data_IF_671735399465
#
_entry.id   IF_671735399465
#
_cell.length_a   1.000
_cell.length_b   1.000
_cell.length_c   1.000
_cell.angle_alpha   90.00
_cell.angle_beta   90.00
_cell.angle_gamma   90.00
#
_symmetry.space_group_name_H-M   'P 1'
#
loop_
_entity.id
_entity.type
_entity.pdbx_description
1 polymer ?
#
# COMPACT_ATOMS: atom_id res chain seq x y z
N UNK A 1 4.85 -18.50 6.05
CA UNK A 1 4.45 -17.36 4.79
C UNK A 1 4.62 -15.87 5.30
N UNK A 2 5.34 -15.09 4.32
CA UNK A 2 6.00 -13.92 4.57
C UNK A 2 4.55 -12.81 4.00
N UNK A 3 4.44 -11.79 4.15
CA UNK A 3 3.99 -10.83 3.41
C UNK A 3 4.76 -9.23 3.26
N UNK A 4 5.00 -9.02 2.57
CA UNK A 4 5.81 -7.72 2.37
C UNK A 4 4.88 -6.81 1.96
N UNK A 5 4.61 -5.86 2.38
CA UNK A 5 3.29 -4.37 2.78
C UNK A 5 4.15 -3.72 2.22
N UNK A 6 3.86 -2.89 0.60
CA UNK A 6 4.25 -1.44 0.23
C UNK A 6 2.98 -0.84 -0.34
N UNK A 7 3.42 0.63 0.11
CA UNK A 7 2.26 1.69 -0.24
C UNK A 7 3.62 2.15 -1.50
N UNK A 8 2.90 2.44 -2.82
CA UNK A 8 2.67 2.54 -4.03
C UNK A 8 3.67 3.92 -3.79
N UNK A 9 4.40 3.98 -5.13
CA UNK A 9 5.38 5.29 -5.29
C UNK A 9 4.57 6.99 -5.41
N UNK A 10 5.38 7.81 -5.35
CA UNK A 10 4.78 9.46 -5.39
C UNK A 10 4.01 9.18 -6.42
N UNK A 11 3.15 10.26 -6.72
CA UNK A 11 2.46 10.68 -7.64
C UNK A 11 2.31 12.20 -7.76
N UNK A 12 1.77 12.81 -8.80
CA UNK A 12 1.82 14.33 -8.63
C UNK A 12 0.81 14.89 -7.87
N UNK A 13 -0.18 13.81 -7.41
CA UNK A 13 -1.58 14.24 -6.75
C UNK A 13 -1.05 14.03 -4.57
N UNK A 14 0.49 13.02 -4.45
CA UNK A 14 0.75 13.06 -3.47
C UNK A 14 1.02 14.14 -3.15
N UNK A 15 1.95 14.65 -4.14
CA UNK A 15 2.65 15.99 -3.56
C UNK A 15 1.67 17.49 -3.74
N UNK A 16 1.03 17.47 -3.93
CA UNK A 16 -0.11 18.42 -4.18
C UNK A 16 -1.06 18.51 -3.35
N UNK A 17 -0.75 17.12 -2.21
CA UNK A 17 -2.15 16.79 -1.24
C UNK A 17 -3.46 16.58 -1.95
N UNK A 18 -3.84 15.79 -2.99
CA UNK A 18 -5.18 15.90 -3.15
C UNK A 18 -5.19 14.43 -3.07
N UNK A 19 -6.31 14.24 -2.24
CA UNK A 19 -7.09 12.72 -2.17
C UNK A 19 -7.37 11.92 -3.67
N UNK A 20 -6.74 10.81 -3.29
CA UNK A 20 -6.62 10.01 -5.05
C UNK A 20 -7.55 9.00 -4.83
N UNK A 21 -7.87 8.33 -4.08
CA UNK A 21 -8.60 7.11 -3.94
C UNK A 21 -8.47 6.15 -5.11
N UNK A 22 -9.59 6.34 -5.79
CA UNK A 22 -9.63 5.19 -7.39
C UNK A 22 -9.20 5.98 -8.12
N UNK A 23 -9.18 6.96 -8.29
CA UNK A 23 -8.59 8.14 -9.43
C UNK A 23 -7.54 6.89 -9.96
N UNK A 24 -7.54 7.05 -10.98
CA UNK A 24 -5.80 6.26 -11.66
C UNK A 24 -4.98 7.62 -12.11
N UNK A 25 -4.38 7.58 -11.33
CA UNK A 25 -2.86 8.94 -11.47
C UNK A 25 -1.64 7.84 -11.60
N UNK A 26 -1.14 8.00 -12.55
CA UNK A 26 0.32 7.06 -12.68
C UNK A 26 1.44 8.06 -11.31
N UNK A 27 2.59 7.35 -11.23
CA UNK A 27 3.68 7.75 -10.92
C UNK A 27 4.35 8.51 -11.32
N UNK A 28 4.57 9.99 -10.59
CA UNK A 28 5.98 10.82 -10.92
C UNK A 28 7.70 10.30 -11.21
N UNK A 29 8.44 11.35 -11.61
CA UNK A 29 9.46 10.70 -11.93
C UNK A 29 10.26 10.19 -10.07
N UNK A 30 10.18 11.08 -9.53
CA UNK A 30 10.19 10.48 -7.90
C UNK A 30 9.82 9.34 -7.14
N UNK A 31 8.57 9.19 -7.52
CA UNK A 31 7.83 7.57 -7.44
C UNK A 31 8.86 6.53 -7.95
N UNK A 32 9.22 7.31 -9.18
CA UNK A 32 9.78 5.87 -9.95
C UNK A 32 11.17 5.17 -9.17
N UNK A 33 12.13 6.42 -8.95
CA UNK A 33 13.07 6.51 -8.35
C UNK A 33 12.98 5.46 -6.77
N UNK A 34 11.78 5.88 -6.02
CA UNK A 34 11.78 5.38 -4.36
C UNK A 34 11.47 3.95 -4.93
N UNK A 35 10.83 3.65 -6.09
CA UNK A 35 10.47 2.32 -6.27
C UNK A 35 11.74 1.38 -6.93
N UNK A 36 12.81 2.13 -7.31
CA UNK A 36 14.58 1.48 -7.32
C UNK A 36 15.19 1.43 -6.43
N UNK A 37 14.97 2.34 -5.27
CA UNK A 37 15.47 2.41 -3.87
C UNK A 37 15.31 1.42 -3.26
N UNK A 38 13.85 0.85 -3.01
CA UNK A 38 13.51 -0.19 -2.57
C UNK A 38 13.60 -1.65 -3.16
N UNK A 39 13.42 -1.40 -4.55
CA UNK A 39 13.91 -3.26 -5.07
C UNK A 39 15.69 -2.98 -5.15
N UNK A 40 16.36 -2.26 -4.42
CA UNK A 40 17.56 -2.25 -4.81
C UNK A 40 17.81 -2.67 -3.58
N UNK A 41 17.33 -2.19 -2.27
CA UNK A 41 17.08 -2.51 -1.00
C UNK A 41 16.75 -4.24 -0.90
N UNK A 42 15.77 -4.64 -1.57
CA UNK A 42 15.06 -5.96 -1.37
C UNK A 42 15.71 -6.65 -2.18
N UNK A 43 16.55 -6.48 -3.21
CA UNK A 43 17.65 -7.77 -3.71
C UNK A 43 18.79 -7.98 -3.04
N UNK A 44 19.38 -7.13 -1.76
CA UNK A 44 19.95 -7.34 -0.68
C UNK A 44 19.78 -8.14 0.54
N UNK A 45 18.43 -7.71 0.60
CA UNK A 45 17.91 -8.26 2.03
C UNK A 45 18.01 -9.43 2.15
N UNK A 46 18.01 -10.04 3.21
CA UNK A 46 18.06 -11.61 3.92
C UNK A 46 17.09 -13.07 3.24
N UNK A 47 15.32 -11.77 2.93
CA UNK A 47 14.14 -12.33 2.32
C UNK A 47 14.05 -12.48 0.86
N UNK A 48 13.90 -13.59 1.13
CA UNK A 48 13.50 -14.10 -0.48
C UNK A 48 11.85 -14.11 -1.09
N UNK A 49 11.71 -13.64 -1.94
CA UNK A 49 10.11 -13.20 -2.37
C UNK A 49 10.02 -13.76 -3.66
N UNK A 50 8.77 -14.48 -3.56
CA UNK A 50 8.84 -15.62 -4.81
C UNK A 50 7.63 -14.63 -5.60
N UNK A 51 7.02 -13.46 -5.56
CA UNK A 51 5.90 -12.59 -6.33
C UNK A 51 6.06 -11.83 -6.02
N UNK A 52 5.35 -10.56 -7.13
CA UNK A 52 4.76 -9.29 -6.58
C UNK A 52 2.90 -9.43 -7.13
N UNK A 53 2.27 -8.83 -6.15
CA UNK A 53 0.76 -8.16 -6.44
C UNK A 53 0.29 -7.03 -6.57
N UNK A 54 -0.13 -6.67 -7.20
CA UNK A 54 -0.18 -4.96 -7.43
C UNK A 54 -2.26 -5.01 -7.43
N UNK A 55 -2.49 -3.64 -6.93
CA UNK A 55 -4.02 -3.35 -7.32
C UNK A 55 -4.91 -3.07 -8.19
N UNK A 56 -3.47 -3.34 -9.28
CA UNK A 56 -4.10 -3.07 -10.53
C UNK A 56 -4.28 -1.33 -10.72
N UNK A 57 -4.09 -0.11 -9.96
CA UNK A 57 -3.99 0.93 -10.11
C UNK A 57 -2.54 1.30 -10.91
N UNK A 58 -2.16 2.32 -11.59
CA UNK A 58 -1.36 2.35 -12.43
C UNK A 58 -0.06 2.61 -11.59
N UNK A 59 -0.01 3.51 -10.41
CA UNK A 59 0.62 3.96 -9.50
C UNK A 59 1.88 2.44 -8.56
N UNK A 60 0.03 1.53 -8.66
CA UNK A 60 0.49 0.46 -7.85
C UNK A 60 1.35 -1.08 -8.71
N UNK A 61 0.55 -0.89 -9.72
CA UNK A 61 0.94 -1.34 -10.77
C UNK A 61 2.93 -1.59 -11.24
N UNK A 62 3.03 0.25 -11.66
CA UNK A 62 4.37 0.28 -11.90
C UNK A 62 5.06 0.14 -10.78
N UNK A 63 4.44 0.31 -9.60
CA UNK A 63 5.44 0.41 -8.17
C UNK A 63 6.10 -1.09 -8.34
N UNK A 64 5.19 -2.23 -8.38
CA UNK A 64 5.28 -3.37 -8.46
C UNK A 64 5.97 -4.36 -9.32
N UNK A 65 5.48 -3.54 -10.77
CA UNK A 65 6.83 -3.76 -11.89
C UNK A 65 8.70 -3.68 -11.97
N UNK A 66 8.44 -2.11 -11.45
CA UNK A 66 9.99 -2.04 -10.89
C UNK A 66 10.57 -3.15 -10.10
N UNK A 67 9.66 -3.33 -8.64
CA UNK A 67 10.15 -4.71 -8.07
C UNK A 67 10.21 -6.03 -8.85
N UNK A 68 9.23 -6.30 -9.08
CA UNK A 68 9.26 -7.35 -9.86
C UNK A 68 10.47 -7.33 -11.10
N UNK A 69 10.85 -6.87 -11.30
CA UNK A 69 12.02 -6.84 -12.58
C UNK A 69 13.13 -6.77 -11.94
N UNK A 70 13.60 -6.36 -10.84
CA UNK A 70 14.64 -5.73 -10.37
C UNK A 70 15.04 -7.29 -9.51
N UNK A 71 13.93 -8.06 -8.89
CA UNK A 71 13.98 -9.21 -8.27
C UNK A 71 13.78 -10.38 -9.34
N UNK A 72 13.89 -10.15 -10.37
CA UNK A 72 13.68 -11.36 -11.55
C UNK A 72 12.37 -12.25 -10.76
N UNK A 73 11.19 -12.15 -10.16
CA UNK A 73 10.14 -12.71 -9.67
C UNK A 73 8.73 -12.58 -10.84
N UNK A 74 7.91 -13.25 -10.42
CA UNK A 74 6.98 -13.02 -11.25
C UNK A 74 6.15 -11.94 -10.78
N UNK A 75 5.43 -11.02 -11.59
CA UNK A 75 4.15 -9.90 -11.26
C UNK A 75 3.02 -10.67 -11.56
N UNK A 76 1.78 -11.44 -10.82
CA UNK A 76 0.92 -11.84 -10.42
C UNK A 76 -0.08 -10.82 -11.24
N UNK A 77 -1.36 -11.32 -11.96
CA UNK A 77 -2.50 -10.39 -12.11
C UNK A 77 -3.06 -9.70 -11.10
N UNK A 78 -3.66 -8.53 -11.06
CA UNK A 78 -3.85 -7.62 -10.00
C UNK A 78 -4.98 -8.02 -9.45
N UNK A 79 -5.11 -7.87 -7.94
CA UNK A 79 -5.87 -8.27 -7.00
C UNK A 79 -6.95 -6.95 -6.65
N UNK A 80 -7.98 -6.95 -6.88
CA UNK A 80 -8.90 -5.25 -6.86
C UNK A 80 -9.33 -5.38 -5.22
N UNK A 81 -9.56 -6.72 -4.70
CA UNK A 81 -9.56 -6.72 -2.85
C UNK A 81 -8.20 -5.58 -2.23
N UNK A 82 -6.82 -5.39 -3.00
CA UNK A 82 -5.98 -4.56 -2.10
C UNK A 82 -5.38 -3.46 -2.73
N UNK A 83 -7.10 -2.47 -3.54
CA UNK A 83 -7.30 -1.37 -4.10
C UNK A 83 -7.16 -0.30 -2.96
N UNK A 84 -7.06 1.05 -3.79
CA UNK A 84 -7.68 1.95 -2.47
C UNK A 84 -8.96 2.44 -2.40
N UNK A 85 -9.16 2.48 -0.76
CA UNK A 85 -10.13 3.20 -0.25
C UNK A 85 -11.09 3.71 -1.35
N UNK A 86 -12.41 4.01 -1.76
CA UNK A 86 -13.40 4.71 -2.70
C UNK A 86 -13.50 5.77 -2.09
N UNK A 87 -13.06 7.35 -2.06
CA UNK A 87 -13.33 8.25 -1.60
C UNK A 87 -14.45 9.41 -1.95
N UNK A 88 -15.11 8.76 -3.47
CA UNK A 88 -16.68 9.33 -3.87
C UNK A 88 -15.85 10.51 -4.50
N UNK A 89 -16.97 11.91 -3.89
CA UNK A 89 -17.19 12.99 -3.87
C UNK A 89 -15.66 13.69 -3.81
N UNK A 90 -14.79 12.83 -2.40
CA UNK A 90 -13.85 13.87 -2.07
C UNK A 90 -12.12 13.30 -3.07
N UNK A 91 -12.81 12.66 -3.95
CA UNK A 91 -11.59 12.59 -5.15
C UNK A 91 -10.99 13.28 -5.90
N UNK A 92 -9.75 13.61 -5.65
CA UNK A 92 -9.17 15.00 -6.64
C UNK A 92 -9.56 16.21 -6.34
N UNK A 93 -9.72 16.64 -4.84
CA UNK A 93 -9.40 17.66 -3.71
C UNK A 93 -8.69 17.35 -2.87
N UNK A 94 -7.83 18.75 -2.54
CA UNK A 94 -7.02 19.19 -1.36
C UNK A 94 -7.93 19.46 -0.48
N UNK A 95 -6.84 19.30 0.77
CA UNK A 95 -7.89 19.43 2.10
C UNK A 95 -8.19 21.01 2.24
N UNK A 96 -7.89 22.21 1.73
CA UNK A 96 -8.42 23.67 1.25
C UNK A 96 -9.84 23.29 0.93
N UNK A 97 -10.04 22.92 -0.18
CA UNK A 97 -11.35 22.41 -0.61
C UNK A 97 -12.39 21.57 -0.10
N UNK A 98 -11.73 20.59 0.12
CA UNK A 98 -12.79 20.12 1.31
C UNK A 98 -13.13 20.79 2.29
N UNK A 99 -12.60 21.01 3.24
CA UNK A 99 -13.09 22.40 4.16
C UNK A 99 -14.04 22.86 3.86
N UNK A 100 -13.27 23.99 2.64
CA UNK A 100 -14.33 24.54 1.83
C UNK A 100 -15.78 24.28 1.41
N UNK A 101 -15.98 23.16 1.18
CA UNK A 101 -17.15 22.62 0.33
C UNK A 101 -18.03 21.64 1.76
N UNK A 102 -17.44 21.20 2.13
CA UNK A 102 -17.85 20.38 3.57
C UNK A 102 -17.51 20.87 4.61
N UNK A 103 -16.51 20.83 5.45
CA UNK A 103 -16.51 21.73 6.69
C UNK A 103 -15.50 20.67 7.36
N UNK A 104 -14.59 20.70 8.54
CA UNK A 104 -13.80 20.07 9.03
C UNK A 104 -13.98 18.35 9.40
N UNK A 105 -15.96 18.59 9.61
CA UNK A 105 -16.26 16.71 9.78
C UNK A 105 -16.48 16.14 8.47
N UNK A 106 -16.08 16.76 7.47
CA UNK A 106 -15.97 15.97 5.95
C UNK A 106 -15.92 14.76 6.01
N UNK A 107 -15.14 13.65 6.60
CA UNK A 107 -15.37 12.49 6.73
C UNK A 107 -16.51 11.90 7.63
N UNK A 108 -17.13 12.17 7.96
CA UNK A 108 -18.39 12.04 8.92
C UNK A 108 -20.02 12.12 7.25
N UNK A 109 -19.80 12.79 6.73
CA UNK A 109 -20.40 13.37 5.49
C UNK A 109 -20.47 12.00 4.73
N UNK A 110 -22.08 11.32 4.24
CA UNK A 110 -21.86 10.56 3.14
C UNK A 110 -21.66 11.17 1.81
N UNK A 111 -20.51 11.10 1.65
CA UNK A 111 -20.03 11.50 -0.10
C UNK A 111 -19.44 10.41 -1.09
N UNK A 112 -20.15 9.19 -0.54
CA UNK A 112 -19.93 8.06 -1.60
C UNK A 112 -18.50 7.46 -1.16
N UNK A 113 -17.81 7.47 -0.05
CA UNK A 113 -16.07 7.07 0.44
C UNK A 113 -16.99 5.80 0.98
N UNK A 114 -15.90 4.77 0.78
CA UNK A 114 -16.10 3.61 1.30
C UNK A 114 -15.60 3.37 2.93
N UNK A 115 -16.57 2.68 3.31
CA UNK A 115 -16.29 2.81 4.96
C UNK A 115 -15.36 1.99 5.04
N UNK A 116 -14.92 2.43 6.42
CA UNK A 116 -13.89 1.56 7.39
C UNK A 116 -13.73 -0.10 7.40
N UNK A 117 -15.32 -0.50 7.41
CA UNK A 117 -15.30 -1.71 7.87
C UNK A 117 -15.43 -2.55 6.38
N UNK A 118 -15.98 -2.17 4.92
CA UNK A 118 -15.89 -2.66 4.17
C UNK A 118 -14.34 -2.90 3.63
N UNK A 119 -13.73 -1.86 3.94
CA UNK A 119 -12.18 -1.68 3.85
C UNK A 119 -11.32 -2.59 4.22
N UNK A 120 -11.71 -3.15 5.42
CA UNK A 120 -10.97 -3.83 6.53
C UNK A 120 -11.58 -5.43 5.86
N UNK A 121 -12.81 -5.42 5.70
CA UNK A 121 -13.38 -7.11 5.44
C UNK A 121 -12.78 -7.54 3.84
N UNK A 122 -12.81 -6.37 3.04
CA UNK A 122 -11.82 -7.41 1.92
C UNK A 122 -10.35 -7.45 2.48
N UNK A 123 -9.84 -6.57 3.01
CA UNK A 123 -8.71 -6.77 3.29
C UNK A 123 -8.12 -8.03 3.87
N UNK A 124 -8.80 -8.40 5.12
CA UNK A 124 -8.70 -9.71 6.26
C UNK A 124 -9.24 -11.13 4.97
N UNK A 125 -9.73 -10.94 3.80
CA UNK A 125 -10.27 -11.69 3.09
C UNK A 125 -9.22 -11.98 2.33
N UNK A 126 -8.24 -11.02 1.81
CA UNK A 126 -7.36 -11.12 0.95
C UNK A 126 -6.36 -11.74 1.58
N UNK A 127 -6.10 -11.35 2.85
CA UNK A 127 -5.22 -12.81 3.79
C UNK A 127 -5.01 -13.89 4.14
N UNK A 128 -6.72 -13.98 4.12
CA UNK A 128 -6.52 -15.28 4.38
C UNK A 128 -6.62 -16.09 2.76
N UNK A 129 -6.99 -15.72 2.12
CA UNK A 129 -7.10 -16.35 0.75
C UNK A 129 -5.55 -16.44 0.17
N UNK A 130 -4.57 -15.29 0.50
CA UNK A 130 -3.42 -15.76 0.30
C UNK A 130 -2.72 -16.82 1.43
N UNK A 131 -3.05 -16.91 2.64
CA UNK A 131 -2.45 -17.68 3.13
C UNK A 131 -2.82 -19.36 3.28
N UNK A 132 -4.30 -19.34 2.70
CA UNK A 132 -4.64 -20.69 1.93
C UNK A 132 -3.60 -21.16 0.62
N UNK A 133 -4.26 -20.34 -0.07
CA UNK A 133 -3.44 -20.49 -1.93
C UNK A 133 -1.94 -20.67 -1.49
N UNK A 134 -1.28 -19.58 -0.96
CA UNK A 134 0.06 -19.61 -0.94
C UNK A 134 0.81 -20.04 0.30
N UNK A 135 0.70 -20.83 0.73
CA UNK A 135 1.00 -20.87 2.28
C UNK A 135 2.44 -21.29 2.91
N UNK A 136 2.86 -21.61 1.32
CA UNK A 136 4.77 -21.73 1.08
C UNK A 136 5.40 -20.53 0.63
N UNK A 137 4.79 -19.53 -0.06
CA UNK A 137 5.55 -18.40 -0.81
C UNK A 137 5.34 -17.68 0.17
N UNK A 138 6.57 -16.79 -0.19
CA UNK A 138 6.77 -15.09 0.19
C UNK A 138 6.00 -14.13 -1.38
N UNK A 139 5.74 -13.29 -0.51
CA UNK A 139 4.29 -12.07 -1.43
C UNK A 139 5.02 -10.83 -1.44
N UNK A 140 5.11 -10.39 -2.19
CA UNK A 140 5.23 -8.31 -2.11
C UNK A 140 4.12 -8.39 -2.55
N UNK A 141 3.39 -7.48 -2.06
CA UNK A 141 2.17 -6.55 -2.24
C UNK A 141 2.04 -5.06 -2.28
N UNK A 142 1.83 -4.58 -3.30
CA UNK A 142 1.89 -3.18 -3.59
C UNK A 142 0.78 -2.59 -3.46
N UNK A 143 0.05 -1.85 -2.54
CA UNK A 143 -1.08 -1.47 -2.12
C UNK A 143 -1.05 0.06 -1.58
N UNK A 144 -1.86 0.75 -1.09
CA UNK A 144 -1.96 2.09 -0.95
C UNK A 144 -2.08 2.54 0.19
N UNK A 145 -2.12 3.55 0.75
CA UNK A 145 -2.54 4.47 2.23
C UNK A 145 -3.29 4.27 3.14
N UNK A 146 -4.81 4.79 2.54
CA UNK A 146 -5.73 4.30 3.57
C UNK A 146 -5.68 2.83 3.95
N UNK A 147 -5.66 1.95 2.88
CA UNK A 147 -6.19 0.22 2.23
C UNK A 147 -5.16 -0.37 3.62
N UNK A 148 -3.80 0.01 3.36
CA UNK A 148 -2.73 -0.34 4.74
C UNK A 148 -2.80 0.21 6.05
N UNK A 149 -3.35 1.14 6.20
CA UNK A 149 -3.73 1.71 7.34
C UNK A 149 -4.62 0.91 7.88
N UNK A 150 -6.29 1.16 7.54
CA UNK A 150 -7.16 0.16 7.60
C UNK A 150 -6.86 -1.51 7.92
N UNK A 151 -5.72 -1.85 7.08
CA UNK A 151 -5.67 -3.53 7.31
C UNK A 151 -4.62 -3.43 8.64
N UNK A 152 -3.58 -2.65 8.62
CA UNK A 152 -3.15 -3.00 10.36
C UNK A 152 -3.86 -2.29 11.73
N UNK A 153 -5.06 -1.79 11.39
CA UNK A 153 -6.13 -1.69 12.39
C UNK A 153 -6.70 -2.60 12.49
N UNK A 154 -7.13 -3.73 11.68
CA UNK A 154 -7.56 -5.26 11.62
C UNK A 154 -6.82 -6.37 12.51
N UNK A 155 -5.64 -5.70 12.35
CA UNK A 155 -4.68 -7.38 12.71
C UNK A 155 -4.19 -6.85 13.37
N UNK A 156 -3.90 -5.31 14.03
CA UNK A 156 -3.08 -4.86 15.30
C UNK A 156 -3.91 -4.05 16.43
N UNK A 157 -5.25 -3.49 16.07
CA UNK A 157 -5.66 -2.40 16.66
C UNK A 157 -5.05 -1.32 16.79
N UNK A 158 -5.10 -0.21 17.89
CA UNK A 158 -4.70 0.70 17.40
C UNK A 158 -3.17 0.96 18.20
N UNK A 159 -2.39 -0.10 17.54
CA UNK A 159 -0.85 -0.46 17.87
C UNK A 159 0.08 0.50 16.86
N UNK A 160 -0.28 0.45 15.85
CA UNK A 160 0.20 1.11 14.32
C UNK A 160 -0.67 1.99 13.72
N UNK A 161 -0.75 3.85 14.43
CA UNK A 161 -1.14 4.50 13.42
C UNK A 161 -0.59 5.71 12.92
N UNK A 162 1.04 4.81 12.54
CA UNK A 162 1.81 5.75 12.23
C UNK A 162 1.36 6.35 10.16
N UNK A 163 1.76 7.75 10.13
CA UNK A 163 1.53 7.86 8.73
C UNK A 163 2.15 6.91 7.79
N UNK A 164 1.41 6.53 6.80
CA UNK A 164 2.63 5.44 6.05
C UNK A 164 2.80 5.98 4.83
N UNK A 165 3.92 6.04 4.58
CA UNK A 165 4.74 7.14 3.53
C UNK A 165 4.84 6.05 2.30
N UNK A 166 5.08 6.83 0.87
CA UNK A 166 5.47 6.07 -0.15
C UNK A 166 6.54 5.49 -0.14
N UNK A 167 6.47 4.10 -0.94
CA UNK A 167 7.37 3.03 -0.93
C UNK A 167 7.89 2.64 1.22
N UNK A 168 6.64 3.03 1.79
CA UNK A 168 6.84 2.28 2.75
C UNK A 168 6.85 1.02 2.87
N UNK A 169 7.83 0.20 3.64
CA UNK A 169 7.93 -1.28 3.37
C UNK A 169 7.35 -1.65 4.85
N UNK A 170 6.46 -2.68 5.26
CA UNK A 170 6.18 -3.44 6.31
C UNK A 170 6.37 -5.41 5.75
N UNK A 171 7.06 -5.91 6.98
CA UNK A 171 7.00 -7.26 6.32
C UNK A 171 5.84 -7.80 7.81
N UNK A 172 5.24 -8.54 7.81
CA UNK A 172 4.13 -10.17 8.55
C UNK A 172 4.65 -10.97 8.55
N UNK A 173 5.07 -11.93 9.18
CA UNK A 173 5.16 -13.25 9.33
C UNK A 173 3.83 -13.82 9.78
N UNK A 174 2.95 -15.32 9.27
CA UNK A 174 2.25 -15.79 9.57
C UNK A 174 2.92 -17.06 10.46
N UNK A 175 2.36 -16.82 11.94
CA UNK A 175 2.58 -18.29 12.89
C UNK A 175 1.15 -18.84 13.05
N UNK A 176 0.66 -20.03 12.68
CA UNK A 176 -0.10 -20.62 12.76
C UNK A 176 -1.65 -19.54 12.39
N UNK A 177 -2.75 -19.31 13.31
CA UNK A 177 -3.42 -18.56 12.93
C UNK A 177 -3.29 -16.59 13.36
N UNK A 178 -1.90 -16.28 13.46
CA UNK A 178 -1.62 -14.95 13.86
C UNK A 178 -0.35 -14.37 12.80
N UNK A 179 -0.69 -13.11 12.59
CA UNK A 179 0.04 -12.26 11.70
C UNK A 179 1.05 -11.53 12.89
N UNK A 180 2.09 -11.54 12.92
CA UNK A 180 2.85 -10.37 13.66
C UNK A 180 3.97 -10.18 12.88
N UNK A 181 3.77 -8.62 12.87
CA UNK A 181 5.28 -7.47 11.92
C UNK A 181 6.58 -7.61 12.72
N UNK A 182 7.58 -8.21 11.61
CA UNK A 182 9.20 -8.17 11.87
C UNK A 182 9.53 -6.74 11.03
N UNK A 183 9.34 -6.26 10.21
CA UNK A 183 9.48 -5.11 10.18
C UNK A 183 8.17 -4.10 9.68
N UNK A 184 8.14 -2.38 10.61
CA UNK A 184 7.02 -1.93 10.23
C UNK A 184 7.18 -0.48 9.57
N UNK A 185 6.27 -0.09 8.56
CA UNK A 185 6.50 1.08 7.82
C UNK A 185 7.96 1.96 7.30
N UNK A 186 8.83 0.59 7.21
CA UNK A 186 10.23 0.81 7.11
C UNK A 186 10.63 2.17 5.86
N UNK A 187 11.21 2.96 6.04
CA UNK A 187 11.28 4.16 4.39
C UNK A 187 13.55 4.01 4.62
N UNK A 188 14.18 3.43 5.37
CA UNK A 188 15.77 3.74 5.29
C UNK A 188 15.77 3.32 4.23
N UNK A 189 15.47 2.73 3.18
CA UNK A 189 15.98 2.66 2.17
C UNK A 189 15.71 3.87 0.82
N UNK A 190 14.99 4.88 1.50
CA UNK A 190 14.62 6.46 0.88
C UNK A 190 16.04 7.60 1.34
N UNK A 191 16.54 7.25 2.59
CA UNK A 191 17.10 8.26 3.17
C UNK A 191 18.99 7.66 2.96
N UNK A 192 19.55 6.61 2.30
CA UNK A 192 20.46 6.91 1.86
C UNK A 192 20.87 6.84 0.57
N UNK A 193 19.94 7.71 -0.54
CA UNK A 193 20.54 8.36 -1.45
C UNK A 193 20.19 9.67 -1.16
N UNK A 194 20.94 10.42 -0.22
CA UNK A 194 21.21 11.70 0.36
C UNK A 194 22.79 11.47 0.41
N UNK A 195 23.83 10.88 0.32
CA UNK A 195 24.99 10.51 0.61
C UNK A 195 26.52 10.82 -0.65
#
# INVERSE_FOLDING_TARGET
LLIGLIRHGQTDWNLIGKIQGRTDIPLNENGRNQAKLLADRLARDMFTWDYVISSGLQRAEETASIIANALHVPLLPPDERIIERSYGQVEGTTQEERMTRWGDQWRERDLGQETNEEVRARAMQFLQDMSEQHSNANILMVSHGSFLAQLYLALFQERYQENIKNLSFTVLEKKDLHWSPILYNCTRHLEESNV
#
